data_IF_111588088002
#
_entry.id   IF_111588088002
#
_cell.length_a   1.000
_cell.length_b   1.000
_cell.length_c   1.000
_cell.angle_alpha   90.00
_cell.angle_beta   90.00
_cell.angle_gamma   90.00
#
_symmetry.space_group_name_H-M   'P 1'
#
loop_
_entity.id
_entity.type
_entity.pdbx_description
1 polymer ?
#
# COMPACT_ATOMS: atom_id res chain seq x y z
N UNK A 1 -37.78 10.81 4.69
CA UNK A 1 -36.85 11.56 4.38
C UNK A 1 -35.48 10.82 4.61
N UNK A 2 -35.04 9.57 3.96
CA UNK A 2 -33.73 9.13 4.20
C UNK A 2 -33.14 9.25 2.91
N UNK A 3 -32.21 9.81 2.88
CA UNK A 3 -31.18 10.19 1.77
C UNK A 3 -29.61 11.19 2.23
N UNK A 4 -29.16 10.53 3.33
CA UNK A 4 -27.91 11.11 3.81
C UNK A 4 -27.00 10.04 4.36
N UNK A 5 -26.73 8.90 3.46
CA UNK A 5 -25.53 8.17 3.78
C UNK A 5 -25.50 7.64 1.96
N UNK A 6 -24.90 8.47 1.20
CA UNK A 6 -24.30 8.06 0.27
C UNK A 6 -22.61 7.68 0.66
N UNK A 7 -21.95 6.27 0.96
CA UNK A 7 -20.38 6.06 0.91
C UNK A 7 -20.19 6.75 -0.23
N UNK A 8 -18.96 7.26 -0.06
CA UNK A 8 -18.79 7.81 -1.97
C UNK A 8 -17.67 6.45 -1.98
N UNK A 9 -17.68 6.14 -3.17
CA UNK A 9 -17.08 5.44 -4.16
C UNK A 9 -15.70 4.62 -3.26
N UNK A 10 -15.21 5.64 -3.66
CA UNK A 10 -13.67 5.59 -2.97
C UNK A 10 -13.43 4.46 -1.57
N UNK A 11 -14.63 5.07 -0.86
CA UNK A 11 -14.49 4.15 0.23
C UNK A 11 -14.88 2.79 0.36
N UNK A 12 -16.26 2.32 -0.24
CA UNK A 12 -16.98 1.56 -0.90
C UNK A 12 -15.71 0.51 -1.26
N UNK A 13 -14.95 0.69 -2.33
CA UNK A 13 -13.75 0.42 -2.74
C UNK A 13 -12.40 -0.04 -1.61
N UNK A 14 -11.96 0.87 -0.99
CA UNK A 14 -10.89 0.59 -0.41
C UNK A 14 -11.73 -0.56 0.65
N UNK A 15 -12.99 -0.29 1.21
CA UNK A 15 -13.50 -1.13 2.58
C UNK A 15 -13.50 -2.96 1.55
N UNK A 16 -13.91 -2.85 0.20
CA UNK A 16 -13.88 -4.18 -0.64
C UNK A 16 -12.37 -4.86 -0.73
N UNK A 17 -11.37 -3.70 -0.57
CA UNK A 17 -10.08 -3.82 -0.98
C UNK A 17 -9.66 -4.77 0.45
N UNK A 18 -9.85 -4.43 1.58
CA UNK A 18 -9.66 -4.53 2.93
C UNK A 18 -9.62 -6.04 3.26
N UNK A 19 -11.35 -6.22 2.64
CA UNK A 19 -11.90 -7.67 2.86
C UNK A 19 -11.04 -8.54 1.76
N UNK A 20 -11.50 -8.36 0.67
CA UNK A 20 -10.64 -9.14 -0.20
C UNK A 20 -9.04 -9.78 0.11
N UNK A 21 -8.28 -8.66 0.00
CA UNK A 21 -6.28 -8.66 0.24
C UNK A 21 -6.43 -9.59 1.58
N UNK A 22 -7.39 -8.84 3.19
CA UNK A 22 -7.35 -9.37 4.45
C UNK A 22 -7.65 -10.94 4.46
N UNK A 23 -8.63 -11.39 3.80
CA UNK A 23 -8.54 -12.80 3.70
C UNK A 23 -7.54 -13.89 2.97
N UNK A 24 -7.33 -13.30 1.49
CA UNK A 24 -6.06 -14.03 1.02
C UNK A 24 -4.90 -14.30 2.05
N UNK A 25 -4.15 -12.61 2.73
CA UNK A 25 -3.44 -12.57 3.93
C UNK A 25 -3.32 -13.34 4.79
N UNK A 26 -5.00 -13.82 5.33
CA UNK A 26 -5.00 -14.75 6.62
C UNK A 26 -5.13 -15.93 6.21
N UNK A 27 -5.61 -16.69 4.80
CA UNK A 27 -5.02 -17.68 4.61
C UNK A 27 -3.87 -18.18 4.35
N UNK A 28 -3.18 -17.35 3.76
CA UNK A 28 -2.05 -17.71 3.72
C UNK A 28 -1.07 -18.10 4.61
N UNK A 29 -1.61 -16.84 5.98
CA UNK A 29 -0.44 -16.91 7.11
C UNK A 29 -1.41 -18.17 8.10
N UNK A 30 -2.32 -18.70 7.79
CA UNK A 30 -2.86 -19.75 8.44
C UNK A 30 -2.73 -21.13 7.66
N UNK A 31 -2.09 -21.30 6.39
CA UNK A 31 -1.77 -22.38 5.87
C UNK A 31 0.01 -22.70 6.00
N UNK A 32 1.16 -21.47 5.96
CA UNK A 32 2.35 -21.35 6.10
C UNK A 32 2.87 -21.37 6.92
N UNK A 33 2.20 -20.59 8.45
CA UNK A 33 2.52 -20.50 9.21
C UNK A 33 1.81 -21.22 10.60
N UNK A 34 0.67 -21.46 10.64
CA UNK A 34 -0.31 -22.02 11.54
C UNK A 34 -0.85 -20.53 12.34
N UNK A 35 -0.95 -19.62 11.38
CA UNK A 35 -1.69 -18.74 11.93
C UNK A 35 -0.81 -17.71 12.92
N UNK A 36 0.65 -18.17 13.26
CA UNK A 36 1.85 -17.50 13.65
C UNK A 36 2.53 -16.25 13.18
N UNK A 37 2.55 -15.10 13.41
CA UNK A 37 3.33 -13.80 12.94
C UNK A 37 4.04 -13.13 14.17
N UNK A 38 4.88 -12.45 13.67
CA UNK A 38 5.03 -11.23 14.35
C UNK A 38 3.75 -10.36 14.39
N UNK A 39 3.86 -9.27 15.54
CA UNK A 39 2.61 -8.36 15.59
C UNK A 39 3.03 -7.87 14.00
N UNK A 40 1.66 -7.77 13.59
CA UNK A 40 1.70 -6.76 12.30
C UNK A 40 1.01 -5.33 12.66
N UNK A 41 1.11 -4.32 12.29
CA UNK A 41 0.48 -3.27 12.52
C UNK A 41 0.01 -2.58 10.91
N UNK A 42 -1.27 -2.43 11.25
CA UNK A 42 -2.14 -1.62 10.07
C UNK A 42 -1.81 -0.04 10.34
N UNK A 43 -1.45 0.47 9.02
CA UNK A 43 -1.52 1.97 8.31
C UNK A 43 -2.37 2.25 7.94
N UNK A 44 -2.94 3.48 8.49
CA UNK A 44 -3.60 4.36 7.38
C UNK A 44 -3.01 4.83 5.81
N UNK A 45 -3.88 4.61 4.84
CA UNK A 45 -3.47 6.20 3.73
C UNK A 45 -2.49 7.23 4.16
N UNK A 46 -3.09 8.10 4.62
CA UNK A 46 -2.94 9.16 5.10
C UNK A 46 -1.53 9.20 6.15
N UNK A 47 -1.35 8.47 6.67
CA UNK A 47 0.11 7.82 7.69
C UNK A 47 1.42 7.51 7.03
N UNK A 48 0.63 6.92 5.89
CA UNK A 48 1.36 6.14 4.57
C UNK A 48 2.46 7.78 3.70
N UNK A 49 1.11 8.29 3.85
CA UNK A 49 1.24 9.78 2.77
C UNK A 49 2.00 10.94 3.51
N UNK A 50 1.86 10.72 4.85
CA UNK A 50 2.56 12.08 5.96
C UNK A 50 4.17 11.35 5.75
N UNK A 51 4.26 9.92 6.04
CA UNK A 51 5.48 9.53 6.44
C UNK A 51 6.49 9.21 5.24
N UNK A 52 6.26 9.49 3.67
CA UNK A 52 6.65 9.64 2.82
C UNK A 52 7.06 10.67 1.99
N UNK A 53 6.22 11.96 2.45
CA UNK A 53 6.09 12.85 1.88
C UNK A 53 5.25 12.67 0.76
N UNK A 54 3.88 11.98 0.61
CA UNK A 54 3.30 11.84 -0.70
C UNK A 54 4.02 11.13 -1.27
N UNK A 55 5.03 10.26 -1.40
CA UNK A 55 6.00 9.32 -1.71
C UNK A 55 6.61 10.05 -2.84
N UNK A 56 7.31 11.11 -2.17
CA UNK A 56 7.67 12.19 -3.01
C UNK A 56 9.44 11.84 -3.86
N UNK A 57 9.73 12.23 -5.10
CA UNK A 57 10.89 11.23 -5.75
C UNK A 57 12.22 11.39 -4.89
N UNK A 58 12.31 12.69 -4.29
CA UNK A 58 13.43 12.35 -2.74
C UNK A 58 13.71 11.66 -2.14
N UNK A 59 12.63 10.81 -1.80
CA UNK A 59 12.30 9.37 -1.00
C UNK A 59 13.00 8.35 -1.85
N UNK A 60 12.73 8.45 -3.13
CA UNK A 60 13.34 7.15 -3.75
C UNK A 60 14.39 6.37 -3.27
N UNK A 61 14.16 5.01 -3.14
CA UNK A 61 14.99 4.37 -2.82
C UNK A 61 15.57 2.94 -3.91
N UNK A 62 14.16 2.79 -4.26
CA UNK A 62 14.64 1.77 -5.47
C UNK A 62 13.35 0.92 -5.72
N UNK A 63 13.45 0.46 -7.23
CA UNK A 63 12.50 0.28 -8.26
C UNK A 63 12.89 -1.25 -8.69
N UNK A 64 11.73 -2.39 -8.49
CA UNK A 64 11.54 -3.50 -9.31
C UNK A 64 10.59 -3.44 -10.74
N UNK A 65 10.29 -4.17 -10.76
CA UNK A 65 8.94 -4.39 -12.22
C UNK A 65 7.76 -4.30 -11.41
N UNK A 66 7.09 -4.61 -10.14
CA UNK A 66 6.22 -4.22 -9.44
C UNK A 66 5.74 -3.65 -8.27
N UNK A 67 7.27 -2.87 -8.20
CA UNK A 67 6.93 -2.19 -7.02
C UNK A 67 8.15 -0.43 -7.10
N UNK A 68 7.81 -0.01 -5.90
CA UNK A 68 8.72 1.34 -5.62
C UNK A 68 8.76 1.04 -4.40
N UNK A 69 10.19 1.65 -3.88
CA UNK A 69 10.31 1.27 -2.18
C UNK A 69 10.96 2.73 -1.92
N UNK A 70 10.41 3.50 -1.01
CA UNK A 70 10.01 5.31 -0.81
C UNK A 70 10.83 4.95 0.97
N UNK A 71 12.01 6.30 0.98
CA UNK A 71 11.92 6.21 2.67
C UNK A 71 11.06 7.31 3.11
N UNK A 72 10.73 6.74 4.54
CA UNK A 72 9.48 7.90 5.23
C UNK A 72 10.10 7.90 6.45
N UNK A 73 9.55 8.45 7.29
CA UNK A 73 9.77 9.09 8.83
C UNK A 73 8.42 8.65 9.57
N UNK A 74 8.21 8.03 10.56
CA UNK A 74 7.29 7.66 11.02
C UNK A 74 7.34 7.76 13.11
N UNK A 75 6.39 8.10 13.40
CA UNK A 75 6.84 8.41 15.23
C UNK A 75 8.44 8.96 15.38
N UNK A 76 9.27 9.47 14.48
CA UNK A 76 10.50 10.06 14.85
C UNK A 76 11.29 8.66 14.22
N UNK A 77 10.96 7.83 13.66
CA UNK A 77 11.89 6.14 13.43
C UNK A 77 12.00 6.25 11.95
N UNK A 78 13.21 5.72 11.22
CA UNK A 78 13.06 5.81 9.91
C UNK A 78 12.38 4.77 9.34
N UNK A 79 11.70 4.25 8.14
CA UNK A 79 10.79 3.13 7.62
C UNK A 79 11.55 3.36 6.39
N UNK A 80 10.65 2.33 5.77
CA UNK A 80 10.88 2.13 4.25
C UNK A 80 9.67 1.34 3.92
N UNK A 81 8.60 1.77 2.94
CA UNK A 81 7.39 2.18 2.47
C UNK A 81 7.62 1.27 1.31
N UNK A 82 7.62 -0.06 1.24
CA UNK A 82 7.22 -0.49 -0.59
C UNK A 82 5.73 -0.82 -1.42
N UNK A 83 5.99 0.46 -2.42
CA UNK A 83 4.49 0.66 -3.21
C UNK A 83 4.05 -0.45 -4.17
N UNK A 84 3.03 -0.78 -4.31
CA UNK A 84 3.11 -1.48 -5.38
C UNK A 84 2.53 -0.89 -6.84
N UNK A 85 3.26 -1.52 -7.98
CA UNK A 85 2.39 0.02 -9.24
C UNK A 85 1.22 -0.67 -9.23
N UNK A 86 0.24 0.42 -9.39
CA UNK A 86 -1.23 -0.29 -9.80
C UNK A 86 -1.37 -0.44 -11.42
N UNK A 87 -1.74 -0.55 -12.30
CA UNK A 87 -2.09 -1.02 -13.92
C UNK A 87 -2.03 0.18 -14.31
N UNK A 88 -2.27 1.44 -13.77
CA UNK A 88 -2.37 2.52 -14.76
C UNK A 88 -1.13 3.39 -13.95
N UNK A 89 0.14 3.03 -13.24
CA UNK A 89 1.05 3.74 -13.62
C UNK A 89 2.02 3.85 -14.80
N UNK A 90 2.11 5.13 -15.32
CA UNK A 90 2.56 5.67 -15.94
C UNK A 90 3.99 5.23 -16.27
N UNK A 91 4.74 5.00 -15.05
CA UNK A 91 6.10 4.86 -15.02
C UNK A 91 6.40 3.19 -14.94
N UNK A 92 5.68 2.35 -15.14
CA UNK A 92 5.65 1.07 -15.31
C UNK A 92 6.25 1.05 -17.16
N UNK A 93 5.64 1.60 -18.06
CA UNK A 93 6.07 1.88 -19.23
C UNK A 93 7.10 2.59 -19.62
N UNK A 94 7.87 3.50 -18.60
CA UNK A 94 9.35 4.24 -18.99
C UNK A 94 10.52 3.07 -18.41
N UNK A 95 10.43 1.76 -17.97
CA UNK A 95 11.40 0.93 -17.66
C UNK A 95 11.45 0.22 -18.96
N UNK A 96 10.78 -0.05 -20.24
CA UNK A 96 10.74 -0.40 -21.15
C UNK A 96 11.59 0.08 -22.63
N UNK A 97 11.98 1.20 -22.15
CA UNK A 97 12.60 1.98 -23.36
C UNK A 97 14.28 2.36 -23.14
N UNK A 98 14.71 1.16 -22.34
CA UNK A 98 16.20 1.47 -21.72
C UNK A 98 17.01 0.38 -22.30
N UNK A 99 16.68 -0.37 -23.22
CA UNK A 99 18.09 -1.37 -23.82
C UNK A 99 17.60 -1.70 -25.19
#
# INVERSE_FOLDING_TARGET
MWSCLRIPKEREEAERHFLENGALLLEEMITSFNGRSNPIRSFSKQELDRATNNYHQDGFLHQDWSYKLYKGTYEDRAISVKKFAGDHDPQRYIGWSIN
#
